data_IF_590457379895
#
_entry.id   IF_590457379895
#
_cell.length_a   1.000
_cell.length_b   1.000
_cell.length_c   1.000
_cell.angle_alpha   90.00
_cell.angle_beta   90.00
_cell.angle_gamma   90.00
#
_symmetry.space_group_name_H-M   'P 1'
#
loop_
_entity.id
_entity.type
_entity.pdbx_description
1 polymer ?
#
# COMPACT_ATOMS: atom_id res chain seq x y z
N UNK A 1 28.25 -84.47 40.96
CA UNK A 1 29.75 -85.13 41.10
C UNK A 1 30.34 -84.93 39.50
N UNK A 2 31.54 -84.05 39.66
CA UNK A 2 31.99 -83.39 38.27
C UNK A 2 31.09 -83.20 36.75
N UNK A 3 31.86 -82.21 36.50
CA UNK A 3 33.13 -81.53 35.69
C UNK A 3 33.07 -80.09 35.60
N UNK A 4 33.52 -79.14 35.89
CA UNK A 4 34.16 -78.12 35.50
C UNK A 4 33.99 -77.65 33.62
N UNK A 5 33.65 -76.39 33.20
CA UNK A 5 33.67 -76.52 32.08
C UNK A 5 34.25 -74.46 32.19
N UNK A 6 35.11 -73.98 31.81
CA UNK A 6 35.52 -72.64 32.05
C UNK A 6 35.50 -72.50 30.46
N UNK A 7 34.52 -71.40 30.36
CA UNK A 7 34.32 -70.80 28.94
C UNK A 7 34.69 -68.76 29.40
N UNK A 8 35.72 -68.29 29.11
CA UNK A 8 36.57 -67.23 29.00
C UNK A 8 35.27 -66.26 28.02
N UNK A 9 34.68 -65.69 28.53
CA UNK A 9 33.46 -64.82 27.65
C UNK A 9 35.11 -63.20 27.59
N UNK A 10 35.60 -62.94 26.64
CA UNK A 10 35.85 -62.25 26.00
C UNK A 10 35.23 -61.07 25.63
N UNK A 11 35.10 -59.83 26.60
CA UNK A 11 34.20 -58.43 25.92
C UNK A 11 35.22 -58.46 24.93
N UNK A 12 34.43 -58.49 23.77
CA UNK A 12 34.35 -57.95 22.36
C UNK A 12 33.84 -56.55 22.43
N UNK A 13 34.40 -55.21 22.70
CA UNK A 13 33.32 -54.15 22.90
C UNK A 13 33.53 -54.00 21.26
N UNK A 14 32.55 -54.41 20.66
CA UNK A 14 32.32 -53.29 19.50
C UNK A 14 31.79 -51.91 19.49
N UNK A 15 33.00 -51.01 19.83
CA UNK A 15 32.50 -50.17 19.60
C UNK A 15 31.99 -49.60 17.72
N UNK A 16 30.90 -49.59 17.63
CA UNK A 16 30.53 -49.16 16.54
C UNK A 16 30.48 -47.55 16.56
N UNK A 17 31.75 -47.51 16.23
CA UNK A 17 31.76 -45.84 15.50
C UNK A 17 30.78 -45.66 14.55
N UNK A 18 29.34 -45.08 14.71
CA UNK A 18 29.01 -44.62 13.62
C UNK A 18 29.63 -43.22 13.73
N UNK A 19 30.52 -43.25 12.28
CA UNK A 19 30.91 -42.27 11.73
C UNK A 19 29.81 -41.43 11.10
N UNK A 20 29.09 -40.59 11.75
CA UNK A 20 28.03 -39.82 10.89
C UNK A 20 29.22 -39.06 9.40
N UNK A 21 28.87 -39.42 8.71
CA UNK A 21 29.64 -39.16 7.39
C UNK A 21 28.16 -37.90 7.46
N UNK A 22 28.71 -37.10 8.00
CA UNK A 22 27.81 -35.39 7.52
C UNK A 22 28.57 -35.45 5.62
N UNK A 23 26.74 -35.44 4.88
CA UNK A 23 27.25 -35.28 3.70
C UNK A 23 27.48 -33.48 4.04
N UNK A 24 28.41 -33.14 3.96
CA UNK A 24 28.82 -31.66 3.75
C UNK A 24 28.31 -31.90 1.98
N UNK A 25 27.17 -31.59 1.45
CA UNK A 25 26.95 -30.49 0.38
C UNK A 25 27.27 -29.84 0.74
N UNK A 26 28.56 -28.69 0.83
CA UNK A 26 28.93 -27.37 0.77
C UNK A 26 29.12 -27.91 -0.84
N UNK A 27 28.40 -26.97 -1.86
CA UNK A 27 28.73 -27.01 -3.11
C UNK A 27 28.23 -26.47 -4.03
N UNK A 28 26.20 -26.85 -4.05
CA UNK A 28 25.60 -26.27 -4.90
C UNK A 28 25.24 -24.97 -4.41
N UNK A 29 26.02 -23.92 -4.53
CA UNK A 29 25.47 -22.41 -3.99
C UNK A 29 24.04 -22.20 -4.56
N UNK A 30 23.62 -21.34 -3.74
CA UNK A 30 21.70 -20.85 -3.53
C UNK A 30 21.65 -19.63 -4.79
N UNK A 31 22.18 -20.71 -6.22
CA UNK A 31 21.46 -20.11 -7.34
C UNK A 31 20.73 -21.21 -7.97
N UNK A 32 21.10 -22.90 -7.94
CA UNK A 32 20.93 -23.66 -8.77
C UNK A 32 19.26 -24.42 -8.07
N UNK A 33 18.68 -23.68 -7.26
CA UNK A 33 17.34 -24.45 -6.38
C UNK A 33 16.17 -23.40 -7.18
N UNK A 34 15.67 -24.14 -8.10
CA UNK A 34 14.19 -23.25 -8.47
C UNK A 34 13.19 -23.98 -7.76
N UNK A 35 11.96 -23.12 -7.48
CA UNK A 35 10.75 -23.41 -6.83
C UNK A 35 9.31 -23.54 -7.81
N UNK A 36 9.90 -23.22 -9.42
CA UNK A 36 8.98 -23.04 -10.39
C UNK A 36 9.34 -23.82 -11.58
N UNK A 37 9.25 -24.76 -12.61
CA UNK A 37 9.34 -25.36 -13.47
C UNK A 37 8.84 -24.86 -14.92
N UNK A 38 9.14 -24.36 -15.68
CA UNK A 38 8.56 -24.55 -17.88
C UNK A 38 8.21 -25.54 -18.34
N UNK A 39 7.09 -25.84 -18.97
CA UNK A 39 7.36 -26.71 -19.64
C UNK A 39 8.40 -26.36 -21.19
N UNK A 40 8.10 -26.93 -21.95
CA UNK A 40 8.58 -26.93 -23.54
C UNK A 40 8.23 -25.96 -24.49
N UNK A 41 6.77 -25.88 -23.85
CA UNK A 41 6.27 -24.56 -24.27
C UNK A 41 6.71 -23.47 -23.90
N UNK A 42 7.19 -23.16 -22.67
CA UNK A 42 7.19 -21.65 -22.19
C UNK A 42 6.26 -21.63 -21.52
N UNK A 43 5.19 -22.18 -21.36
CA UNK A 43 4.52 -22.03 -19.82
C UNK A 43 4.81 -22.58 -18.47
N UNK A 44 4.62 -21.44 -17.40
CA UNK A 44 4.69 -22.08 -16.14
C UNK A 44 3.94 -23.55 -15.60
N UNK A 45 4.56 -24.39 -15.22
CA UNK A 45 3.71 -25.58 -14.74
C UNK A 45 2.99 -24.87 -13.26
N UNK A 46 1.72 -24.76 -12.86
CA UNK A 46 1.30 -24.68 -11.67
C UNK A 46 1.90 -24.71 -10.58
N UNK A 47 2.16 -24.01 -9.42
CA UNK A 47 2.91 -24.39 -8.55
C UNK A 47 2.04 -24.69 -7.53
N UNK A 48 2.70 -25.98 -6.71
CA UNK A 48 1.56 -26.84 -5.60
C UNK A 48 2.32 -26.55 -4.46
N UNK A 49 2.19 -27.00 -3.23
CA UNK A 49 2.38 -26.70 -2.00
C UNK A 49 2.84 -25.48 -1.66
N UNK A 50 2.48 -24.59 -2.23
CA UNK A 50 2.92 -22.78 -1.92
C UNK A 50 2.70 -22.31 -0.47
N UNK A 51 1.44 -23.08 -0.02
CA UNK A 51 0.79 -22.47 0.94
C UNK A 51 1.63 -22.71 2.34
N UNK A 52 2.97 -23.68 2.05
CA UNK A 52 4.15 -24.11 3.28
C UNK A 52 5.27 -22.47 2.49
N UNK A 53 5.04 -22.33 1.77
CA UNK A 53 6.02 -21.15 1.47
C UNK A 53 5.86 -20.25 2.51
N UNK A 54 7.08 -19.34 2.68
CA UNK A 54 6.57 -18.16 3.38
C UNK A 54 5.65 -17.20 3.03
N UNK A 55 4.45 -16.70 3.98
CA UNK A 55 3.48 -15.63 3.58
C UNK A 55 3.75 -14.33 3.99
N UNK A 56 3.92 -13.11 3.15
CA UNK A 56 4.54 -11.59 2.88
C UNK A 56 2.87 -11.41 3.08
N UNK A 57 1.89 -11.08 2.90
CA UNK A 57 0.87 -10.09 3.45
C UNK A 57 -0.68 -10.97 2.34
N UNK A 58 -1.58 -9.82 3.30
CA UNK A 58 -2.81 -10.00 2.23
C UNK A 58 -3.43 -8.64 2.32
N UNK A 59 -3.50 -7.68 1.32
CA UNK A 59 -4.02 -7.02 0.67
C UNK A 59 -5.41 -7.40 0.31
N UNK A 60 -6.55 -6.38 0.67
CA UNK A 60 -8.25 -6.91 0.08
C UNK A 60 -8.07 -5.90 -0.88
N UNK A 61 -9.13 -5.89 -1.90
CA UNK A 61 -9.70 -4.66 -2.79
C UNK A 61 -11.10 -5.67 -2.84
N UNK A 62 -11.99 -5.39 -1.64
CA UNK A 62 -13.56 -5.69 -1.85
C UNK A 62 -14.49 -5.10 -2.96
N UNK A 63 -14.92 -5.76 -3.90
CA UNK A 63 -16.28 -5.43 -4.91
C UNK A 63 -16.84 -4.63 -4.37
N UNK A 64 -17.16 -4.15 -3.01
CA UNK A 64 -18.04 -2.98 -2.78
C UNK A 64 -17.59 -1.72 -2.62
N UNK A 65 -16.57 -1.70 -2.41
CA UNK A 65 -15.33 -0.56 -2.42
C UNK A 65 -14.69 -0.08 -3.97
N UNK A 66 -15.09 -1.10 -4.94
CA UNK A 66 -14.84 -1.40 -6.14
C UNK A 66 -15.97 -0.78 -7.22
N UNK A 67 -17.06 -0.47 -6.99
CA UNK A 67 -17.92 -0.24 -8.22
C UNK A 67 -18.42 -1.52 -8.79
N UNK A 68 -18.72 -2.82 -7.12
CA UNK A 68 -19.51 -3.80 -7.37
C UNK A 68 -18.29 -5.03 -8.21
N UNK A 69 -17.12 -4.00 -8.94
CA UNK A 69 -16.28 -5.15 -9.58
C UNK A 69 -14.87 -5.00 -9.51
N UNK A 70 -14.43 -5.13 -8.66
CA UNK A 70 -12.68 -5.06 -8.62
C UNK A 70 -11.88 -5.71 -9.56
N UNK A 71 -10.97 -5.52 -9.81
CA UNK A 71 -9.92 -6.03 -10.71
C UNK A 71 -9.37 -7.27 -10.50
N UNK A 72 -8.92 -7.47 -9.04
CA UNK A 72 -8.80 -8.42 -8.57
C UNK A 72 -9.00 -8.72 -7.39
N UNK A 73 -10.99 -9.47 -7.10
CA UNK A 73 -11.34 -10.00 -5.74
C UNK A 73 -11.00 -11.05 -5.07
N UNK A 74 -10.65 -10.88 -3.92
CA UNK A 74 -10.80 -9.71 -3.21
C UNK A 74 -9.45 -9.72 -2.42
N UNK A 75 -9.31 -11.03 -1.44
CA UNK A 75 -8.50 -11.03 -0.55
C UNK A 75 -6.94 -11.49 -1.37
N UNK A 76 -5.40 -11.36 -1.04
CA UNK A 76 -4.85 -11.50 -1.30
C UNK A 76 -3.85 -12.40 -0.89
N UNK A 77 -3.81 -13.31 -0.43
CA UNK A 77 -2.91 -14.06 0.30
C UNK A 77 -1.69 -14.13 -0.47
N UNK A 78 -0.47 -14.07 -0.28
CA UNK A 78 0.70 -13.10 -1.11
C UNK A 78 1.86 -14.61 -0.43
N UNK A 79 2.44 -14.94 -1.16
CA UNK A 79 3.46 -16.09 -0.51
C UNK A 79 5.02 -16.23 -1.75
N UNK A 80 5.60 -16.02 -1.09
CA UNK A 80 7.46 -15.86 -1.72
C UNK A 80 8.17 -17.19 -1.02
N UNK A 81 8.57 -17.76 -2.66
CA UNK A 81 9.90 -18.87 -2.01
C UNK A 81 10.73 -18.97 -1.00
N UNK A 82 11.03 -19.92 -0.02
CA UNK A 82 11.35 -19.74 1.10
C UNK A 82 13.21 -19.42 0.66
N UNK A 83 13.60 -19.68 -0.35
CA UNK A 83 14.78 -19.49 -0.62
C UNK A 83 15.19 -18.22 -1.34
N UNK A 84 14.05 -17.46 -2.00
CA UNK A 84 14.49 -16.08 -2.15
C UNK A 84 13.75 -15.46 -1.26
N UNK A 85 13.25 -15.68 -0.22
CA UNK A 85 12.42 -14.98 1.23
C UNK A 85 14.66 -15.04 1.89
N UNK A 86 14.66 -15.67 1.70
CA UNK A 86 16.19 -15.67 2.67
C UNK A 86 17.75 -15.08 1.94
N UNK A 87 16.90 -15.21 0.95
CA UNK A 87 17.88 -14.18 -0.16
C UNK A 87 17.82 -12.62 0.22
N UNK A 88 16.28 -12.20 -0.07
CA UNK A 88 15.72 -10.73 0.21
C UNK A 88 16.49 -10.75 1.38
N UNK A 89 16.12 -11.80 2.63
CA UNK A 89 16.68 -11.26 3.92
C UNK A 89 18.18 -11.23 4.31
N UNK A 90 18.59 -11.86 3.54
CA UNK A 90 20.32 -11.78 3.51
C UNK A 90 21.02 -9.98 2.96
N UNK A 91 20.23 -9.88 1.44
CA UNK A 91 20.66 -8.90 0.74
C UNK A 91 19.63 -7.82 0.35
N UNK A 92 18.58 -8.05 0.73
CA UNK A 92 17.58 -7.02 0.10
C UNK A 92 17.58 -6.92 -1.03
N UNK A 93 18.35 -8.08 -2.23
CA UNK A 93 17.62 -7.80 -3.54
C UNK A 93 16.96 -9.20 -3.61
N UNK A 94 16.20 -9.08 -4.97
CA UNK A 94 15.47 -10.46 -5.74
C UNK A 94 16.50 -10.97 -6.73
N UNK A 95 16.80 -12.70 -6.18
CA UNK A 95 17.48 -13.36 -6.80
C UNK A 95 16.86 -13.50 -7.71
N UNK A 96 17.72 -14.38 -8.96
CA UNK A 96 17.16 -15.28 -10.24
C UNK A 96 16.40 -16.27 -9.78
N UNK A 97 14.88 -16.86 -10.20
CA UNK A 97 14.45 -17.64 -10.08
C UNK A 97 13.51 -17.49 -8.76
N UNK A 98 13.24 -16.12 -8.72
CA UNK A 98 12.56 -15.79 -7.68
C UNK A 98 11.00 -16.22 -8.04
N UNK A 99 10.05 -16.57 -7.37
CA UNK A 99 8.64 -16.86 -7.86
C UNK A 99 7.60 -16.35 -6.28
N UNK A 100 6.79 -15.09 -6.94
CA UNK A 100 5.84 -15.51 -5.66
C UNK A 100 4.22 -15.45 -6.35
N UNK A 101 3.65 -16.11 -5.46
CA UNK A 101 2.02 -16.89 -5.28
C UNK A 101 1.35 -15.69 -5.17
N UNK A 102 0.12 -15.87 -5.61
CA UNK A 102 -1.02 -14.66 -5.13
C UNK A 102 -2.03 -15.36 -5.21
N UNK A 103 -2.66 -16.01 -4.06
CA UNK A 103 -4.21 -16.68 -3.78
C UNK A 103 -4.81 -15.46 -3.97
N UNK A 104 -6.19 -15.19 -4.46
CA UNK A 104 -7.39 -15.00 -4.52
C UNK A 104 -8.15 -15.44 -3.90
N UNK A 105 -9.60 -14.86 -2.29
CA UNK A 105 -9.80 -15.16 -1.88
C UNK A 105 -11.23 -14.42 -1.38
N UNK A 106 -12.52 -14.55 -1.72
CA UNK A 106 -13.76 -14.13 -1.63
C UNK A 106 -13.69 -13.33 -0.16
N UNK A 107 -14.38 -12.45 0.09
CA UNK A 107 -14.94 -11.83 1.16
C UNK A 107 -15.76 -12.99 1.26
N UNK A 108 -15.76 -13.65 2.70
CA UNK A 108 -17.18 -14.42 3.00
C UNK A 108 -17.69 -13.55 4.08
N UNK A 109 -17.92 -12.63 4.67
CA UNK A 109 -18.34 -11.99 5.31
C UNK A 109 -17.65 -10.65 6.04
N UNK A 110 -18.94 -9.76 6.87
CA UNK A 110 -18.37 -8.29 7.00
C UNK A 110 -18.84 -8.41 8.66
N UNK A 111 -18.85 -9.05 9.36
CA UNK A 111 -19.05 -9.16 10.81
C UNK A 111 -18.45 -10.52 11.00
N UNK A 112 -17.81 -10.79 11.92
CA UNK A 112 -17.65 -11.18 13.33
C UNK A 112 -17.51 -10.94 14.41
N UNK A 113 -17.16 -11.99 15.52
CA UNK A 113 -17.50 -11.61 16.75
C UNK A 113 -15.94 -10.76 17.51
N UNK A 114 -14.76 -10.70 16.43
CA UNK A 114 -13.84 -9.45 16.48
C UNK A 114 -14.17 -7.73 16.15
N UNK A 115 -15.83 -8.02 15.92
CA UNK A 115 -16.34 -6.77 14.85
C UNK A 115 -16.81 -6.94 13.63
N UNK A 116 -16.73 -5.23 12.95
CA UNK A 116 -16.71 -5.31 11.75
C UNK A 116 -15.64 -5.29 11.04
N UNK A 117 -15.61 -5.57 9.80
CA UNK A 117 -14.39 -5.56 8.42
C UNK A 117 -14.75 -6.19 7.35
N UNK A 118 -13.70 -7.00 6.79
CA UNK A 118 -13.72 -7.90 6.15
C UNK A 118 -13.02 -9.18 6.70
N UNK A 119 -13.20 -10.37 5.89
CA UNK A 119 -13.64 -11.65 6.63
C UNK A 119 -13.41 -13.05 5.29
N UNK A 120 -12.37 -13.27 5.82
CA UNK A 120 -12.26 -14.15 4.21
C UNK A 120 -13.08 -15.35 4.61
N UNK A 121 -13.70 -15.45 3.00
CA UNK A 121 -14.09 -16.67 2.31
C UNK A 121 -13.47 -17.85 1.66
N UNK A 122 -13.96 -18.25 0.27
CA UNK A 122 -13.50 -19.09 -0.42
C UNK A 122 -12.69 -19.21 -1.18
N UNK A 123 -11.58 -20.23 -2.07
CA UNK A 123 -10.87 -19.51 -2.72
C UNK A 123 -11.52 -19.35 -4.43
N UNK A 124 -10.98 -18.60 -5.29
CA UNK A 124 -11.39 -17.91 -6.43
C UNK A 124 -10.00 -17.80 -7.53
N UNK A 125 -8.79 -17.89 -6.87
CA UNK A 125 -8.06 -17.93 -7.90
C UNK A 125 -6.52 -18.39 -7.49
N UNK A 126 -5.64 -18.09 -8.35
CA UNK A 126 -4.53 -18.05 -8.25
C UNK A 126 -3.47 -17.99 -9.35
N UNK A 127 -2.67 -16.89 -8.97
CA UNK A 127 -1.81 -15.91 -10.38
C UNK A 127 0.12 -16.35 -9.32
N UNK A 128 0.79 -16.31 -10.32
CA UNK A 128 2.13 -16.28 -10.27
C UNK A 128 2.59 -15.14 -10.93
N UNK A 129 3.87 -14.94 -9.95
CA UNK A 129 5.10 -14.05 -10.82
C UNK A 129 6.37 -14.37 -10.53
N UNK A 130 7.09 -14.20 -11.41
CA UNK A 130 8.57 -15.20 -11.83
C UNK A 130 9.39 -13.69 -11.90
N UNK A 131 10.44 -13.98 -11.27
CA UNK A 131 11.92 -13.19 -12.17
C UNK A 131 12.70 -14.33 -12.32
N UNK A 132 12.94 -13.68 -13.70
CA UNK A 132 13.88 -15.21 -14.58
C UNK A 132 14.54 -14.29 -15.90
N UNK A 133 15.85 -14.00 -16.18
CA UNK A 133 16.47 -13.41 -17.23
C UNK A 133 16.51 -14.74 -18.18
N UNK A 134 16.88 -16.16 -18.04
CA UNK A 134 16.92 -17.33 -18.74
C UNK A 134 15.44 -17.63 -19.54
N UNK A 135 14.23 -17.26 -18.49
CA UNK A 135 13.03 -17.05 -19.77
C UNK A 135 12.35 -15.85 -20.06
N UNK A 136 12.45 -14.94 -19.46
CA UNK A 136 12.24 -13.69 -19.74
C UNK A 136 13.31 -12.67 -19.72
N UNK A 137 14.09 -12.61 -20.82
CA UNK A 137 15.03 -11.65 -21.15
C UNK A 137 14.24 -10.31 -21.51
N UNK A 138 13.73 -10.01 -22.10
CA UNK A 138 12.55 -9.23 -22.48
C UNK A 138 11.84 -8.56 -21.94
N UNK A 139 11.36 -9.38 -20.73
CA UNK A 139 10.37 -8.16 -20.26
C UNK A 139 11.21 -7.43 -18.95
N UNK A 140 10.79 -6.68 -18.73
CA UNK A 140 11.07 -5.40 -17.96
C UNK A 140 11.66 -6.01 -16.37
N UNK A 141 12.79 -5.94 -16.30
CA UNK A 141 13.44 -6.65 -14.62
C UNK A 141 13.11 -7.96 -14.72
N UNK A 142 13.71 -8.76 -16.07
CA UNK A 142 12.99 -10.08 -16.21
C UNK A 142 11.50 -10.46 -15.49
N UNK A 143 10.59 -9.89 -15.13
CA UNK A 143 9.66 -10.48 -14.48
C UNK A 143 8.41 -10.65 -15.29
N UNK A 144 7.90 -12.16 -15.12
CA UNK A 144 6.78 -12.19 -15.93
C UNK A 144 5.69 -12.78 -14.63
N UNK A 145 4.44 -12.57 -15.37
CA UNK A 145 2.97 -12.91 -14.88
C UNK A 145 2.24 -13.94 -15.24
N UNK A 146 1.36 -14.60 -14.23
CA UNK A 146 0.76 -15.74 -14.94
C UNK A 146 -0.31 -15.70 -14.13
N UNK A 147 -1.91 -16.10 -14.29
CA UNK A 147 -2.61 -17.00 -13.71
C UNK A 147 -3.31 -18.39 -14.45
N UNK A 148 -3.53 -18.69 -13.86
CA UNK A 148 -3.67 -20.41 -13.29
C UNK A 148 -5.51 -20.42 -13.79
N UNK A 149 -6.11 -19.40 -13.32
CA UNK A 149 -7.67 -19.81 -13.04
C UNK A 149 -8.13 -19.31 -14.27
N UNK A 150 -9.52 -20.23 -15.12
CA UNK A 150 -10.01 -19.93 -15.64
C UNK A 150 -11.05 -19.24 -15.11
N UNK A 151 -11.14 -17.83 -16.56
CA UNK A 151 -12.23 -16.87 -16.20
C UNK A 151 -13.64 -17.26 -16.42
N UNK A 152 -13.93 -18.08 -17.31
CA UNK A 152 -15.37 -18.51 -17.53
C UNK A 152 -15.79 -19.58 -16.27
N UNK A 153 -14.88 -20.46 -16.08
CA UNK A 153 -15.58 -21.29 -14.88
C UNK A 153 -14.55 -21.63 -13.46
N UNK A 154 -13.69 -20.98 -13.17
CA UNK A 154 -13.28 -20.68 -11.59
C UNK A 154 -12.26 -22.21 -11.66
N UNK A 155 -12.06 -22.59 -12.71
CA UNK A 155 -10.96 -24.53 -12.80
C UNK A 155 -9.41 -23.52 -12.76
N UNK A 156 -8.78 -24.46 -11.79
CA UNK A 156 -7.06 -24.16 -12.24
C UNK A 156 -6.75 -25.10 -13.11
N UNK A 157 -6.11 -24.31 -14.50
CA UNK A 157 -4.99 -25.27 -15.66
C UNK A 157 -4.00 -25.59 -14.19
N UNK A 158 -3.53 -26.69 -15.42
CA UNK A 158 -2.23 -26.97 -14.96
C UNK A 158 -0.98 -26.73 -15.14
N UNK A 159 -1.03 -25.51 -16.26
CA UNK A 159 -0.30 -24.45 -16.68
C UNK A 159 -0.48 -23.13 -16.83
N UNK A 160 0.39 -22.39 -16.54
CA UNK A 160 -0.24 -20.37 -17.41
C UNK A 160 0.93 -20.14 -18.26
N UNK A 161 0.55 -19.50 -19.17
CA UNK A 161 1.11 -18.72 -19.63
C UNK A 161 1.72 -17.19 -19.52
N UNK A 162 2.63 -17.08 -20.18
CA UNK A 162 2.90 -15.57 -19.54
C UNK A 162 2.04 -14.65 -20.20
N UNK A 163 1.41 -13.56 -19.00
CA UNK A 163 0.82 -12.39 -19.13
C UNK A 163 1.35 -11.32 -20.86
N UNK A 164 1.34 -10.97 -21.21
CA UNK A 164 1.58 -9.47 -22.73
C UNK A 164 2.27 -8.67 -21.44
N UNK A 165 3.55 -8.20 -21.53
CA UNK A 165 3.97 -7.52 -20.86
C UNK A 165 2.65 -5.96 -20.16
N UNK A 166 2.61 -5.41 -21.76
CA UNK A 166 1.56 -4.01 -20.75
C UNK A 166 0.21 -4.45 -20.14
N UNK A 167 -0.02 -5.65 -19.98
CA UNK A 167 -0.89 -6.43 -18.59
C UNK A 167 -0.77 -6.32 -17.59
N UNK A 168 0.77 -6.04 -17.25
CA UNK A 168 0.64 -6.32 -15.70
C UNK A 168 2.36 -5.75 -15.65
N UNK A 169 3.38 -6.05 -16.33
CA UNK A 169 4.65 -5.34 -15.83
C UNK A 169 4.82 -3.58 -15.73
N UNK A 170 4.01 -3.16 -16.63
CA UNK A 170 3.74 -1.78 -16.54
C UNK A 170 2.99 -1.08 -15.55
N UNK A 171 1.97 -1.70 -14.72
CA UNK A 171 1.47 -1.25 -13.46
C UNK A 171 2.41 -1.61 -12.38
N UNK A 172 3.20 -2.37 -12.66
CA UNK A 172 4.14 -2.86 -11.50
C UNK A 172 5.25 -1.80 -11.41
N UNK A 173 5.79 -1.76 -12.51
CA UNK A 173 7.24 -0.64 -12.46
C UNK A 173 6.67 0.59 -12.59
N UNK A 174 5.56 0.86 -12.66
CA UNK A 174 4.93 2.36 -11.93
C UNK A 174 5.10 2.59 -10.45
N UNK A 175 4.77 1.32 -10.21
CA UNK A 175 3.75 1.86 -8.73
C UNK A 175 4.33 0.50 -7.38
N UNK A 176 5.13 -0.53 -7.97
CA UNK A 176 5.74 -1.23 -6.95
C UNK A 176 7.09 -0.55 -6.26
N UNK A 177 7.23 -0.45 -5.14
CA UNK A 177 7.93 0.03 -3.75
C UNK A 177 9.26 -0.89 -4.25
N UNK A 178 9.26 -1.70 -4.52
CA UNK A 178 10.72 -3.00 -4.72
C UNK A 178 11.13 -4.27 -5.86
N UNK A 179 11.20 -3.56 -7.37
CA UNK A 179 11.69 -4.34 -8.40
C UNK A 179 10.50 -5.12 -8.63
N UNK A 180 9.39 -4.31 -8.95
CA UNK A 180 8.39 -5.01 -9.76
C UNK A 180 7.05 -5.98 -8.78
N UNK A 181 7.74 -5.52 -7.25
CA UNK A 181 7.11 -6.10 -6.13
C UNK A 181 6.33 -5.44 -4.94
N UNK A 182 5.23 -4.81 -5.14
CA UNK A 182 4.10 -4.06 -3.83
C UNK A 182 4.66 -4.27 -2.56
N UNK A 183 6.12 -4.64 -2.52
CA UNK A 183 6.39 -4.41 -0.78
C UNK A 183 5.92 -3.66 0.10
N UNK A 184 5.28 -2.49 -0.03
CA UNK A 184 4.56 -1.30 0.56
C UNK A 184 3.25 -2.32 1.14
N UNK A 185 3.17 -3.45 0.64
CA UNK A 185 1.86 -3.91 1.02
C UNK A 185 1.82 -5.46 1.84
N UNK A 186 3.62 -5.63 1.48
CA UNK A 186 4.06 -6.92 2.65
C UNK A 186 4.73 -6.67 3.74
N UNK A 187 4.51 -6.23 4.27
CA UNK A 187 4.96 -6.04 6.20
C UNK A 187 6.25 -7.21 6.46
N UNK A 188 5.76 -8.19 6.11
CA UNK A 188 7.16 -9.34 6.39
C UNK A 188 7.83 -9.12 5.35
N UNK A 189 7.78 -8.70 4.22
CA UNK A 189 9.05 -8.46 3.18
C UNK A 189 9.92 -7.30 3.87
N UNK A 190 8.81 -6.09 3.88
CA UNK A 190 9.78 -4.83 4.57
C UNK A 190 10.34 -4.68 5.92
N UNK A 191 9.98 -5.94 6.67
CA UNK A 191 11.05 -6.11 7.76
C UNK A 191 11.99 -6.65 7.68
N UNK A 192 12.37 -7.88 6.97
CA UNK A 192 13.19 -8.75 6.82
C UNK A 192 14.38 -8.18 5.41
N UNK A 193 13.79 -7.40 4.64
CA UNK A 193 14.78 -6.48 3.77
C UNK A 193 16.10 -6.62 4.26
N UNK A 194 17.26 -7.27 3.87
CA UNK A 194 18.77 -6.93 3.92
C UNK A 194 19.14 -7.00 5.59
N UNK A 195 18.49 -7.79 6.09
CA UNK A 195 18.70 -7.65 7.90
C UNK A 195 19.49 -8.71 7.96
N UNK A 196 20.02 -9.96 7.22
CA UNK A 196 20.95 -10.81 7.38
C UNK A 196 20.36 -12.36 7.80
N UNK A 197 21.06 -13.37 7.56
CA UNK A 197 20.22 -14.57 7.41
C UNK A 197 20.26 -15.06 8.99
N UNK A 198 20.79 -14.59 9.98
CA UNK A 198 21.08 -14.79 11.33
C UNK A 198 19.50 -14.25 12.41
N UNK A 199 19.06 -13.42 11.57
CA UNK A 199 18.06 -12.30 12.26
C UNK A 199 16.83 -12.36 11.86
N UNK A 200 15.81 -13.23 12.84
CA UNK A 200 14.55 -13.71 13.01
C UNK A 200 13.77 -11.95 12.65
N UNK A 201 12.94 -11.43 11.67
CA UNK A 201 12.84 -10.12 11.88
C UNK A 201 11.63 -9.93 12.89
N UNK A 202 10.63 -10.77 12.79
CA UNK A 202 9.69 -11.01 14.19
C UNK A 202 9.92 -11.26 15.80
N UNK A 203 11.76 -11.54 16.01
CA UNK A 203 12.12 -11.55 17.19
C UNK A 203 12.82 -10.05 17.43
N UNK A 204 13.16 -9.73 16.49
CA UNK A 204 13.86 -8.76 16.90
C UNK A 204 12.81 -7.60 17.38
N UNK A 205 13.23 -6.79 18.29
CA UNK A 205 12.80 -5.51 19.12
C UNK A 205 12.43 -4.68 18.42
N UNK A 206 12.96 -4.45 16.98
CA UNK A 206 12.15 -3.44 16.12
C UNK A 206 11.30 -3.18 15.73
N UNK A 207 9.87 -4.07 15.99
CA UNK A 207 8.90 -3.82 15.63
C UNK A 207 7.84 -2.99 16.63
N UNK A 208 7.82 -1.87 16.13
CA UNK A 208 7.09 -1.27 17.00
C UNK A 208 5.60 -1.39 16.91
N UNK A 209 4.40 -1.54 17.60
CA UNK A 209 3.28 -1.62 17.45
C UNK A 209 2.71 -0.15 16.99
N UNK A 210 2.00 -0.82 15.75
CA UNK A 210 1.19 0.45 14.91
C UNK A 210 0.25 1.29 15.36
N UNK A 211 -0.06 1.38 16.85
CA UNK A 211 -0.62 2.51 17.09
C UNK A 211 0.04 4.10 16.80
N UNK A 212 1.06 3.74 16.15
CA UNK A 212 2.04 5.00 15.57
C UNK A 212 2.31 4.73 14.22
N UNK A 213 1.86 3.63 13.27
CA UNK A 213 2.23 3.35 12.06
C UNK A 213 1.22 3.80 11.07
N UNK A 214 1.67 5.20 10.93
CA UNK A 214 1.09 6.19 9.83
C UNK A 214 0.94 5.14 8.36
N UNK A 215 0.06 5.05 8.04
CA UNK A 215 0.03 4.30 6.53
C UNK A 215 1.29 4.97 5.65
N UNK A 216 2.21 4.09 4.77
CA UNK A 216 3.22 4.25 4.17
C UNK A 216 2.27 4.81 2.77
N UNK A 217 2.09 5.84 3.16
CA UNK A 217 1.22 7.27 1.48
C UNK A 217 2.03 7.82 1.12
N UNK A 218 1.87 7.74 -0.03
CA UNK A 218 2.21 9.10 -0.67
C UNK A 218 2.63 10.38 -0.06
N UNK A 219 3.33 11.47 0.08
CA UNK A 219 3.08 12.65 0.63
C UNK A 219 2.43 13.52 0.69
N UNK A 220 1.85 13.09 -0.61
CA UNK A 220 0.15 13.89 -1.55
C UNK A 220 -0.76 13.25 -1.17
N UNK A 221 -0.98 11.76 -1.19
CA UNK A 221 -1.89 10.81 -0.94
C UNK A 221 -2.84 11.19 0.07
N UNK A 222 -3.60 10.87 0.32
CA UNK A 222 -4.96 10.80 1.34
C UNK A 222 -4.34 9.52 1.97
N UNK A 223 -4.33 10.00 3.71
CA UNK A 223 -4.06 8.54 4.37
C UNK A 223 -5.46 8.34 5.32
N UNK A 224 -6.54 8.85 5.42
CA UNK A 224 -7.98 8.60 5.81
C UNK A 224 -8.49 8.19 4.60
N UNK A 225 -9.65 7.82 4.81
CA UNK A 225 -11.35 7.39 3.95
C UNK A 225 -11.92 8.74 4.04
N UNK A 226 -12.29 9.46 2.87
CA UNK A 226 -12.88 10.44 3.07
C UNK A 226 -14.61 9.88 3.01
N UNK A 227 -15.08 10.45 3.88
CA UNK A 227 -16.83 9.99 4.22
C UNK A 227 -17.99 9.86 2.87
N UNK A 228 -18.36 9.03 2.11
CA UNK A 228 -18.85 9.13 0.98
C UNK A 228 -20.42 9.69 1.29
N UNK A 229 -20.89 9.70 2.19
CA UNK A 229 -22.01 10.36 2.49
C UNK A 229 -22.72 11.39 3.26
N UNK A 230 -21.75 12.13 3.45
CA UNK A 230 -20.89 13.40 4.37
C UNK A 230 -21.91 14.38 3.07
N UNK A 231 -22.69 15.36 4.04
CA UNK A 231 -23.58 16.24 3.45
C UNK A 231 -23.21 17.35 3.72
N UNK A 232 -22.01 18.17 3.17
CA UNK A 232 -21.03 19.73 3.36
C UNK A 232 -21.96 20.54 2.06
N UNK A 233 -21.79 21.91 2.79
CA UNK A 233 -21.69 23.01 1.97
C UNK A 233 -21.00 22.79 0.85
N UNK A 234 -19.67 22.19 0.65
CA UNK A 234 -19.37 22.20 -0.61
C UNK A 234 -19.24 20.18 -0.81
N UNK A 235 -18.93 19.83 -2.57
CA UNK A 235 -18.56 18.65 -2.24
C UNK A 235 -17.80 17.96 -2.49
N UNK A 236 -17.26 16.89 -2.39
CA UNK A 236 -15.86 16.51 -2.15
C UNK A 236 -15.24 15.63 -3.21
N UNK A 237 -16.09 15.02 -4.12
CA UNK A 237 -15.65 14.75 -5.32
C UNK A 237 -15.06 14.92 -6.16
N UNK A 238 -14.06 14.84 -6.75
CA UNK A 238 -13.00 15.49 -7.50
C UNK A 238 -14.04 16.55 -8.82
N UNK A 239 -14.55 15.62 -9.37
CA UNK A 239 -15.66 16.34 -10.57
C UNK A 239 -16.57 17.17 -10.37
N UNK A 240 -17.19 17.13 -8.94
CA UNK A 240 -18.01 18.01 -8.51
C UNK A 240 -17.80 19.21 -8.03
N UNK A 241 -16.61 19.17 -6.82
CA UNK A 241 -15.85 20.31 -6.29
C UNK A 241 -15.08 20.97 -7.21
N UNK A 242 -14.30 20.35 -8.53
CA UNK A 242 -13.64 21.24 -9.57
C UNK A 242 -15.58 21.99 -10.66
N UNK A 243 -15.97 21.53 -10.57
CA UNK A 243 -17.55 22.51 -11.14
C UNK A 243 -17.87 23.13 -10.00
N UNK A 244 -17.98 23.10 -8.71
CA UNK A 244 -18.52 24.15 -7.87
C UNK A 244 -17.40 25.13 -7.60
N UNK A 245 -15.70 25.19 -7.87
CA UNK A 245 -14.79 26.25 -7.92
C UNK A 245 -15.02 26.74 -8.54
N UNK A 246 -15.27 26.06 -10.28
CA UNK A 246 -15.61 27.36 -11.59
C UNK A 246 -16.81 28.29 -11.46
N UNK A 247 -17.87 27.75 -10.81
CA UNK A 247 -19.30 28.04 -10.56
C UNK A 247 -19.07 29.46 -9.85
N UNK A 248 -17.91 29.58 -8.67
CA UNK A 248 -17.54 31.00 -7.90
C UNK A 248 -18.56 30.27 -6.88
N UNK A 249 -19.28 29.59 -6.79
CA UNK A 249 -20.39 29.68 -5.55
C UNK A 249 -20.03 30.46 -4.23
N UNK A 250 -18.95 29.72 -3.55
CA UNK A 250 -18.19 30.07 -2.56
C UNK A 250 -17.58 31.57 -2.45
N UNK A 251 -17.84 32.36 -3.77
CA UNK A 251 -17.68 34.05 -3.32
C UNK A 251 -18.90 34.78 -2.47
N UNK A 252 -20.06 33.68 -2.34
CA UNK A 252 -21.43 34.42 -1.67
C UNK A 252 -20.86 34.28 -0.65
N UNK A 253 -19.72 33.63 0.27
CA UNK A 253 -19.39 33.62 1.69
C UNK A 253 -19.10 34.87 2.51
N UNK A 254 -19.65 35.09 3.20
CA UNK A 254 -19.60 37.10 4.03
C UNK A 254 -18.07 36.94 4.22
N UNK A 255 -17.56 36.21 4.92
CA UNK A 255 -16.46 35.59 5.07
C UNK A 255 -15.14 35.80 4.41
N UNK A 256 -14.98 36.86 3.85
CA UNK A 256 -13.75 36.42 2.72
C UNK A 256 -12.85 37.71 2.82
N UNK A 257 -11.38 37.44 1.88
CA UNK A 257 -10.31 38.67 2.07
C UNK A 257 -10.95 39.64 0.99
N UNK A 258 -10.63 40.90 1.56
CA UNK A 258 -10.84 41.97 -0.07
C UNK A 258 -9.77 41.89 -0.64
N UNK A 259 -8.43 42.13 -0.41
CA UNK A 259 -7.36 42.11 -1.20
C UNK A 259 -6.51 40.86 -1.53
N UNK A 260 -5.39 40.68 -2.78
CA UNK A 260 -4.90 39.60 -2.82
C UNK A 260 -4.09 40.21 -2.18
N UNK A 261 -3.07 38.45 -1.24
CA UNK A 261 -2.24 38.72 -0.41
C UNK A 261 -1.15 37.64 -0.76
N UNK A 262 0.49 37.96 -0.77
CA UNK A 262 1.25 37.03 -1.03
C UNK A 262 0.46 35.59 -0.10
N UNK A 263 0.67 34.31 -0.60
CA UNK A 263 0.51 33.16 0.26
C UNK A 263 1.99 32.93 1.09
N UNK A 264 1.83 32.11 2.22
CA UNK A 264 3.22 31.87 2.86
C UNK A 264 3.15 30.33 2.86
N UNK A 265 4.28 29.51 2.50
CA UNK A 265 4.40 27.90 2.19
C UNK A 265 4.79 27.68 0.46
N UNK A 266 4.71 26.49 0.41
CA UNK A 266 4.57 25.79 -0.91
C UNK A 266 3.25 26.27 -2.16
N UNK A 267 2.38 26.13 -1.81
CA UNK A 267 1.79 27.75 -2.27
C UNK A 267 2.13 28.64 -3.41
N UNK A 268 3.55 29.50 -3.33
CA UNK A 268 3.65 30.28 -3.50
C UNK A 268 4.43 29.76 -5.29
N UNK A 269 4.86 28.50 -4.59
CA UNK A 269 5.71 27.95 -6.57
C UNK A 269 4.56 27.64 -7.34
N UNK A 270 3.47 27.69 -7.21
CA UNK A 270 2.37 27.34 -8.00
C UNK A 270 1.24 28.19 -8.57
N UNK A 271 1.06 29.21 -7.51
CA UNK A 271 0.48 30.63 -8.24
C UNK A 271 0.70 31.98 -6.32
N UNK A 272 1.17 32.86 -7.15
CA UNK A 272 1.02 34.13 -6.37
C UNK A 272 0.39 35.18 -6.95
N UNK A 273 0.00 36.05 -6.20
CA UNK A 273 -1.10 35.93 -5.11
C UNK A 273 -1.89 34.88 -5.19
N UNK A 274 -2.27 35.16 -3.70
CA UNK A 274 -3.71 34.51 -3.08
C UNK A 274 -4.90 34.87 -2.46
N UNK A 275 -6.38 34.77 -2.54
CA UNK A 275 -7.29 35.47 -1.85
C UNK A 275 -8.17 33.83 -1.33
N UNK A 276 -8.79 33.95 0.42
CA UNK A 276 -9.13 33.30 1.17
C UNK A 276 -10.10 33.80 1.26
N UNK A 277 -11.58 32.58 1.27
CA UNK A 277 -13.00 32.80 1.90
C UNK A 277 -13.14 31.67 2.81
N UNK A 278 -14.05 31.83 4.01
CA UNK A 278 -14.34 30.93 4.78
C UNK A 278 -15.69 30.76 5.11
N UNK A 279 -16.48 29.72 5.32
CA UNK A 279 -17.76 29.97 5.32
C UNK A 279 -18.24 30.55 7.17
N UNK A 280 -19.29 30.65 7.52
CA UNK A 280 -19.60 31.24 8.26
C UNK A 280 -19.67 29.95 9.74
N UNK A 281 -19.52 28.19 9.18
CA UNK A 281 -19.51 27.69 10.62
C UNK A 281 -17.64 27.83 11.13
N UNK A 282 -16.91 28.29 10.29
CA UNK A 282 -15.43 28.02 10.27
C UNK A 282 -15.40 29.77 11.23
N UNK A 283 -16.12 30.65 10.58
CA UNK A 283 -16.23 31.87 11.11
C UNK A 283 -16.01 32.43 12.51
N UNK A 284 -17.60 31.51 12.66
CA UNK A 284 -18.13 31.71 14.02
C UNK A 284 -17.03 30.89 14.64
N UNK A 285 -16.54 29.76 14.68
CA UNK A 285 -15.57 28.87 15.34
C UNK A 285 -13.76 29.51 15.61
N UNK A 286 -13.66 30.57 14.57
CA UNK A 286 -12.67 31.63 15.22
C UNK A 286 -12.92 32.16 15.76
N UNK A 287 -13.77 33.19 15.57
CA UNK A 287 -14.46 34.25 16.31
C UNK A 287 -14.60 33.82 18.23
N UNK A 288 -14.84 31.98 18.25
CA UNK A 288 -15.23 31.82 19.79
C UNK A 288 -13.78 31.28 20.49
N UNK A 289 -12.71 31.30 19.50
CA UNK A 289 -11.57 31.12 19.62
C UNK A 289 -11.52 29.45 20.10
N UNK A 290 -12.26 28.79 19.29
CA UNK A 290 -12.30 27.34 19.70
C UNK A 290 -10.84 26.03 19.03
N UNK A 291 -10.54 25.64 20.44
CA UNK A 291 -9.07 25.02 19.46
C UNK A 291 -9.23 23.46 18.49
N UNK A 292 -10.34 23.25 18.78
CA UNK A 292 -10.63 22.29 17.50
C UNK A 292 -12.04 22.93 16.49
N UNK A 293 -12.22 23.17 15.40
CA UNK A 293 -13.24 23.48 14.44
C UNK A 293 -14.41 22.31 13.95
N UNK A 294 -15.36 22.89 14.14
CA UNK A 294 -16.76 21.87 13.83
C UNK A 294 -17.14 21.49 12.02
N UNK A 295 -17.31 20.23 12.42
CA UNK A 295 -17.53 19.19 10.94
C UNK A 295 -18.27 20.30 10.39
N UNK A 296 -17.55 20.25 8.86
CA UNK A 296 -18.19 21.23 7.52
C UNK A 296 -18.23 22.73 7.87
N UNK A 297 -16.93 22.72 8.63
CA UNK A 297 -16.21 24.18 8.07
C UNK A 297 -15.21 24.14 7.36
N UNK A 298 -15.08 24.75 6.85
CA UNK A 298 -15.03 25.15 5.00
C UNK A 298 -13.63 26.45 4.91
N UNK A 299 -12.61 26.22 4.36
CA UNK A 299 -11.57 27.46 3.70
C UNK A 299 -11.46 27.14 2.03
N UNK A 300 -11.74 27.91 1.38
CA UNK A 300 -11.61 27.99 0.04
C UNK A 300 -10.55 28.95 -0.38
N UNK A 301 -8.99 29.10 -0.91
CA UNK A 301 -8.25 29.58 -1.30
C UNK A 301 -8.11 29.85 -2.81
N UNK A 302 -8.43 30.64 -3.25
CA UNK A 302 -8.02 31.15 -4.79
C UNK A 302 -6.91 30.96 -4.68
N UNK A 303 -5.80 30.64 -5.84
CA UNK A 303 -4.79 31.04 -6.10
C UNK A 303 -4.63 31.76 -7.52
N UNK A 304 -3.64 32.65 -8.21
CA UNK A 304 -3.30 33.19 -8.83
C UNK A 304 -2.14 32.81 -9.89
N UNK A 305 -2.16 33.36 -11.03
CA UNK A 305 -0.83 33.54 -11.65
C UNK A 305 0.16 35.24 -11.06
N UNK A 306 0.91 35.33 -11.93
CA UNK A 306 1.65 36.52 -11.33
C UNK A 306 1.43 37.46 -12.30
N UNK A 307 0.48 37.53 -13.30
CA UNK A 307 -0.18 38.03 -13.79
C UNK A 307 -1.83 38.36 -13.42
N UNK A 308 -2.37 37.94 -12.31
CA UNK A 308 -3.06 37.83 -11.75
C UNK A 308 -4.58 36.88 -12.56
N UNK A 309 -4.17 35.89 -13.25
CA UNK A 309 -4.87 34.92 -13.49
C UNK A 309 -5.53 34.36 -12.55
N UNK A 310 -6.52 33.17 -12.58
CA UNK A 310 -6.53 32.47 -11.92
C UNK A 310 -5.62 31.23 -12.02
N UNK A 311 -5.26 30.96 -11.27
CA UNK A 311 -4.02 29.50 -11.82
C UNK A 311 -4.63 28.44 -11.07
N UNK A 312 -5.59 28.24 -10.13
CA UNK A 312 -6.32 27.05 -9.22
C UNK A 312 -6.85 27.30 -7.93
N UNK A 313 -7.16 26.12 -7.22
CA UNK A 313 -7.55 26.79 -5.83
C UNK A 313 -6.88 25.49 -4.98
N UNK A 314 -7.13 25.67 -3.67
CA UNK A 314 -6.61 25.11 -2.38
C UNK A 314 -7.93 25.21 -1.79
N UNK A 315 -8.25 23.89 -1.05
CA UNK A 315 -9.56 23.69 -0.39
C UNK A 315 -9.10 23.14 0.79
N UNK A 316 -10.11 23.20 2.14
CA UNK A 316 -9.79 22.21 3.46
C UNK A 316 -11.05 22.51 3.77
N UNK A 317 -11.79 21.33 4.18
CA UNK A 317 -13.10 20.73 4.92
C UNK A 317 -12.86 20.04 5.98
N UNK A 318 -13.78 20.12 7.43
CA UNK A 318 -13.61 19.34 8.47
C UNK A 318 -14.73 18.48 7.98
N UNK A 319 -14.31 17.24 7.85
CA UNK A 319 -15.60 16.13 7.88
C UNK A 319 -15.17 15.05 9.06
N UNK A 320 -14.79 15.62 9.54
CA UNK A 320 -15.23 14.52 11.44
C UNK A 320 -15.28 15.78 12.67
N UNK A 321 -15.74 15.47 13.51
CA UNK A 321 -15.93 15.64 15.18
C UNK A 321 -14.71 16.48 14.91
N UNK A 322 -13.71 15.60 15.06
CA UNK A 322 -11.86 15.49 15.66
C UNK A 322 -11.51 15.63 14.34
N UNK A 323 -10.55 16.55 14.89
CA UNK A 323 -9.43 16.90 13.92
C UNK A 323 -8.06 15.64 13.28
N UNK A 324 -7.99 14.80 14.84
CA UNK A 324 -7.51 13.29 14.87
C UNK A 324 -6.01 13.32 13.86
N UNK A 325 -5.24 14.98 14.46
CA UNK A 325 -3.92 14.80 13.98
C UNK A 325 -4.00 15.02 12.28
N UNK A 326 -5.18 15.77 11.89
CA UNK A 326 -5.45 15.99 10.44
C UNK A 326 -6.34 15.04 9.61
N UNK A 327 -6.83 13.66 10.09
CA UNK A 327 -7.04 12.86 8.88
C UNK A 327 -8.78 13.48 9.41
N UNK A 328 -9.30 14.12 10.05
CA UNK A 328 -10.82 14.85 10.24
C UNK A 328 -10.40 15.84 8.88
N UNK A 329 -9.72 16.23 8.59
CA UNK A 329 -9.69 16.84 7.70
C UNK A 329 -9.34 16.63 5.82
N UNK A 330 -10.10 17.21 5.23
CA UNK A 330 -10.43 16.38 3.84
C UNK A 330 -9.50 17.96 3.35
N UNK A 331 -8.52 17.35 2.36
CA UNK A 331 -7.68 18.25 1.50
C UNK A 331 -7.92 18.70 0.33
N UNK A 332 -8.44 19.19 -0.59
CA UNK A 332 -8.10 19.93 -2.32
C UNK A 332 -7.03 20.61 -3.15
N UNK A 333 -6.31 20.20 -3.91
CA UNK A 333 -5.44 21.18 -4.42
C UNK A 333 -5.10 20.97 -5.95
N UNK A 334 -5.87 21.75 -6.93
CA UNK A 334 -5.37 22.10 -8.16
C UNK A 334 -5.07 23.16 -9.13
N UNK A 335 -4.12 22.81 -9.20
CA UNK A 335 -2.92 23.41 -9.99
C UNK A 335 -3.00 24.10 -11.24
N UNK A 336 -4.36 24.14 -12.00
CA UNK A 336 -4.92 24.81 -13.04
C UNK A 336 -6.34 25.22 -13.00
N UNK A 337 -6.79 25.99 -13.24
CA UNK A 337 -8.72 26.50 -13.21
C UNK A 337 -8.76 25.92 -14.14
N UNK A 338 -8.30 25.57 -15.14
CA UNK A 338 -9.10 24.58 -16.51
C UNK A 338 -9.32 23.59 -16.49
N UNK A 339 -8.24 22.73 -15.97
CA UNK A 339 -8.64 21.39 -15.77
C UNK A 339 -8.23 20.61 -14.35
N UNK A 340 -9.24 19.84 -14.52
CA UNK A 340 -9.49 19.08 -13.33
C UNK A 340 -8.50 18.09 -12.42
N UNK A 341 -7.63 17.17 -13.87
CA UNK A 341 -6.51 16.26 -13.34
C UNK A 341 -5.56 16.77 -12.94
N UNK A 342 -4.70 18.07 -13.21
CA UNK A 342 -3.93 19.00 -12.45
C UNK A 342 -3.86 19.03 -10.85
N UNK A 343 -4.55 17.75 -10.36
CA UNK A 343 -4.57 17.65 -9.24
C UNK A 343 -3.39 17.30 -8.56
N UNK A 344 -3.13 18.17 -6.95
CA UNK A 344 -1.61 18.19 -6.54
C UNK A 344 -2.10 17.19 -5.60
N UNK A 345 -3.43 17.35 -4.56
CA UNK A 345 -3.78 16.42 -3.72
C UNK A 345 -5.35 16.61 -3.79
N UNK A 346 -5.84 14.88 -2.83
CA UNK A 346 -7.09 14.90 -2.71
C UNK A 346 -7.78 14.17 -1.67
N UNK A 347 -8.03 14.28 -0.54
CA UNK A 347 -8.58 13.37 0.13
C UNK A 347 -8.37 13.53 1.87
N UNK A 348 -8.68 12.91 2.58
CA UNK A 348 -8.94 13.33 4.06
C UNK A 348 -7.03 12.69 4.37
N UNK A 349 -6.63 13.62 5.69
CA UNK A 349 -5.50 12.98 6.17
C UNK A 349 -3.61 13.13 5.18
N UNK A 350 -4.19 14.17 4.25
CA UNK A 350 -2.76 14.45 2.99
C UNK A 350 -1.86 14.96 3.98
N UNK A 351 -0.38 14.15 4.06
CA UNK A 351 0.44 14.46 5.02
C UNK A 351 1.42 15.36 4.84
N UNK A 352 1.07 16.29 3.60
CA UNK A 352 1.97 17.54 2.62
C UNK A 352 1.28 18.30 3.29
N UNK A 353 -0.32 18.22 2.98
CA UNK A 353 -1.23 19.46 3.69
C UNK A 353 -1.11 19.80 4.92
N UNK A 354 -1.27 18.46 5.66
CA UNK A 354 -1.04 18.52 7.26
C UNK A 354 0.00 19.09 8.04
N UNK A 355 1.14 18.95 7.55
CA UNK A 355 2.43 19.23 8.29
C UNK A 355 2.79 20.25 7.87
N UNK A 356 2.09 21.21 6.73
CA UNK A 356 2.35 22.25 6.60
C UNK A 356 1.01 23.65 7.21
N UNK A 357 0.46 22.83 7.73
CA UNK A 357 -1.01 23.33 8.95
C UNK A 357 -1.02 22.91 10.24
N UNK A 358 -0.11 22.08 10.77
CA UNK A 358 -0.38 21.71 12.20
C UNK A 358 -0.07 22.93 12.92
N UNK A 359 1.21 23.81 12.19
CA UNK A 359 1.11 24.90 12.90
C UNK A 359 -0.04 25.74 13.44
N UNK A 360 -0.92 25.55 12.56
CA UNK A 360 -2.45 26.52 12.61
C UNK A 360 -3.00 25.71 13.53
N UNK A 361 -4.57 26.64 13.94
CA UNK A 361 -5.45 26.26 14.88
C UNK A 361 -6.07 25.35 14.58
N UNK A 362 -6.04 23.74 14.55
CA UNK A 362 -6.73 22.72 14.48
C UNK A 362 -6.92 22.91 12.51
N UNK A 363 -5.64 23.02 12.41
CA UNK A 363 -5.11 22.61 11.03
C UNK A 363 -5.62 24.08 9.79
N UNK A 364 -6.41 25.34 10.53
CA UNK A 364 -6.53 26.25 9.86
C UNK A 364 -5.55 26.98 10.02
N UNK A 365 -4.92 27.93 9.57
CA UNK A 365 -4.07 29.07 9.26
C UNK A 365 -3.97 30.26 9.48
N UNK A 366 -4.87 30.83 8.45
CA UNK A 366 -5.51 32.25 8.41
C UNK A 366 -6.07 33.17 9.62
N UNK A 367 -5.38 33.82 9.77
CA UNK A 367 -5.89 35.21 10.85
C UNK A 367 -7.06 35.28 10.47
N UNK A 368 -8.04 35.35 11.81
CA UNK A 368 -9.26 36.01 11.45
C UNK A 368 -9.18 37.07 12.40
N UNK A 369 -10.19 38.19 12.19
CA UNK A 369 -10.96 38.56 11.15
C UNK A 369 -10.06 38.46 9.67
N UNK A 370 -10.61 38.13 8.64
CA UNK A 370 -10.15 38.23 7.42
C UNK A 370 -9.93 39.65 6.89
N UNK A 371 -8.68 40.12 6.49
CA UNK A 371 -8.28 41.42 6.14
C UNK A 371 -8.71 41.96 4.78
#
# INVERSE_FOLDING_TARGET
MKLKKIYKIAALILMVTCTVTSCKNEGEGYQDISYFTMNDEGDLKRPQDYRSWVYVGTPVTPNDMNGGKAAFPEFHNVYIDPMSYDHYKETGTWREGTILVKELISVGGKSAASGSGYFMGEFIGLEATIKSKKHFPSEPGNWAYFSFTNPKGGDLANTGKAFETKMCNSCHNTSAADDFVFTQHYPVLTAAKGVGTSITPENAAARMAGSEAKPKVGKWEASAPTPENLTLEIPLGKEQLFAYLKSGKYKSYTNQETELHPSLGPHQKLGLPVKVFINDILAESLEKGNDEHPLGAVVVKEMYDANENPAGWAVMAKTHDKSDIGNGWFWYEVTDSSDADKIAAIGNGVEGCVSCHTIGRDMVRTAFPLK
#
